data_IF_523599376249
#
_entry.id   IF_523599376249
#
_cell.length_a   1.000
_cell.length_b   1.000
_cell.length_c   1.000
_cell.angle_alpha   90.00
_cell.angle_beta   90.00
_cell.angle_gamma   90.00
#
_symmetry.space_group_name_H-M   'P 1'
#
loop_
_entity.id
_entity.type
_entity.pdbx_description
1 polymer ?
#
# COMPACT_ATOMS: atom_id res chain seq x y z
N UNK A 1 38.94 -31.85 -26.97
CA UNK A 1 39.79 -31.83 -25.84
C UNK A 1 39.60 -30.64 -25.06
N UNK A 2 39.12 -30.47 -23.38
CA UNK A 2 38.73 -29.66 -22.41
C UNK A 2 38.57 -30.00 -21.71
N UNK A 3 39.83 -30.23 -21.07
CA UNK A 3 40.00 -30.64 -19.70
C UNK A 3 39.72 -30.24 -18.66
N UNK A 4 38.35 -30.39 -17.62
CA UNK A 4 37.93 -29.26 -16.81
C UNK A 4 38.11 -30.28 -16.14
N UNK A 5 39.29 -30.01 -14.68
CA UNK A 5 39.91 -31.23 -13.62
C UNK A 5 38.35 -30.64 -12.18
N UNK A 6 37.85 -31.93 -11.63
CA UNK A 6 37.08 -32.18 -10.63
C UNK A 6 38.76 -32.30 -9.46
N UNK A 7 38.48 -31.83 -8.13
CA UNK A 7 39.43 -32.69 -7.21
C UNK A 7 38.02 -32.85 -6.37
N UNK A 8 38.34 -34.51 -6.31
CA UNK A 8 38.04 -35.15 -5.63
C UNK A 8 38.42 -35.35 -4.31
N UNK A 9 37.74 -35.22 -2.63
CA UNK A 9 38.18 -35.76 -1.58
C UNK A 9 39.54 -35.54 -0.68
N UNK A 10 39.21 -35.81 0.37
CA UNK A 10 39.94 -36.34 1.70
C UNK A 10 39.88 -34.80 2.86
N UNK A 11 39.93 -35.39 3.98
CA UNK A 11 39.25 -36.37 4.81
C UNK A 11 39.06 -35.33 6.19
N UNK A 12 37.59 -35.86 6.40
CA UNK A 12 37.19 -35.94 8.24
C UNK A 12 38.68 -35.32 9.09
N UNK A 13 38.00 -34.51 10.08
CA UNK A 13 38.06 -34.68 11.64
C UNK A 13 37.11 -33.75 12.25
N UNK A 14 36.08 -33.66 12.76
CA UNK A 14 36.37 -34.11 13.90
C UNK A 14 35.79 -33.50 15.32
N UNK A 15 34.48 -33.55 16.08
CA UNK A 15 33.41 -32.85 16.84
C UNK A 15 34.48 -32.07 18.05
N UNK A 16 34.12 -31.30 18.02
CA UNK A 16 33.90 -30.27 19.24
C UNK A 16 32.37 -29.79 19.36
N UNK A 17 31.24 -30.56 19.81
CA UNK A 17 30.06 -29.87 20.03
C UNK A 17 31.01 -28.45 21.12
N UNK A 18 30.47 -27.08 20.84
CA UNK A 18 30.28 -26.26 21.77
C UNK A 18 29.04 -25.77 22.02
N UNK A 19 28.51 -26.21 22.74
CA UNK A 19 27.58 -26.21 23.47
C UNK A 19 27.30 -24.79 23.79
N UNK A 20 27.35 -23.80 22.80
CA UNK A 20 27.16 -22.12 22.89
C UNK A 20 25.77 -22.37 23.33
N UNK A 21 25.32 -21.95 24.53
CA UNK A 21 24.09 -21.61 24.92
C UNK A 21 23.50 -20.96 24.20
N UNK A 22 22.15 -21.21 23.52
CA UNK A 22 21.40 -20.35 22.88
C UNK A 22 20.70 -19.31 23.53
N UNK A 23 21.32 -17.93 24.12
CA UNK A 23 20.96 -17.33 24.80
C UNK A 23 19.02 -17.30 24.23
N UNK A 24 18.08 -17.65 25.09
CA UNK A 24 16.72 -17.62 25.00
C UNK A 24 16.74 -16.69 24.07
N UNK A 25 15.82 -17.40 22.59
CA UNK A 25 14.76 -17.07 21.93
C UNK A 25 14.23 -15.54 22.38
N UNK A 26 14.34 -14.26 22.62
CA UNK A 26 13.24 -13.56 22.75
C UNK A 26 12.71 -13.05 21.62
N UNK A 27 12.16 -14.49 20.72
CA UNK A 27 11.02 -14.31 19.63
C UNK A 27 9.58 -14.19 20.09
N UNK A 28 8.73 -12.94 20.14
CA UNK A 28 7.52 -12.73 20.87
C UNK A 28 7.13 -14.09 19.97
N UNK A 29 6.23 -14.58 20.55
CA UNK A 29 5.37 -15.88 20.42
C UNK A 29 4.27 -15.74 19.04
N UNK A 30 4.67 -15.70 17.69
CA UNK A 30 3.66 -15.08 16.60
C UNK A 30 3.20 -16.94 16.50
N UNK A 31 2.78 -17.52 17.14
CA UNK A 31 2.06 -18.91 16.85
C UNK A 31 1.13 -18.71 17.76
N UNK A 32 0.58 -17.90 17.85
CA UNK A 32 -1.24 -17.70 18.74
C UNK A 32 -2.04 -17.40 17.41
N UNK A 33 -3.33 -17.73 17.12
CA UNK A 33 -4.50 -17.07 16.36
C UNK A 33 -5.15 -16.33 16.66
N UNK A 34 -4.30 -15.11 17.06
CA UNK A 34 -5.15 -13.61 16.97
C UNK A 34 -5.32 -13.68 15.76
N UNK A 35 -6.78 -12.62 16.08
CA UNK A 35 -7.74 -12.86 14.94
C UNK A 35 -6.76 -11.13 13.94
N UNK A 36 -6.58 -10.96 12.88
CA UNK A 36 -5.67 -9.81 12.45
C UNK A 36 -5.92 -8.69 12.80
N UNK A 37 -6.69 -8.28 13.94
CA UNK A 37 -7.06 -7.06 14.20
C UNK A 37 -6.01 -6.07 14.85
N UNK A 38 -4.84 -6.62 15.20
CA UNK A 38 -3.79 -6.31 15.56
C UNK A 38 -2.75 -6.59 14.74
N UNK A 39 -1.70 -5.76 14.43
CA UNK A 39 -0.39 -5.72 13.84
C UNK A 39 0.53 -6.97 14.39
N UNK A 40 0.90 -7.83 13.59
CA UNK A 40 1.70 -9.32 13.63
C UNK A 40 2.78 -8.84 14.69
N UNK A 41 2.99 -7.29 15.42
CA UNK A 41 4.19 -7.20 16.25
C UNK A 41 3.29 -6.26 17.29
N UNK A 42 3.42 -7.06 18.85
CA UNK A 42 2.56 -6.50 19.47
C UNK A 42 3.48 -4.74 20.21
N UNK A 43 4.45 -4.29 19.24
CA UNK A 43 4.89 -2.93 19.03
C UNK A 43 4.69 -2.15 18.04
N UNK A 44 3.45 -2.68 17.19
CA UNK A 44 3.22 -1.99 16.06
C UNK A 44 2.50 -0.35 15.85
N UNK A 45 1.42 -0.28 16.62
CA UNK A 45 0.32 0.34 17.04
C UNK A 45 -0.48 0.17 18.44
N UNK A 46 -0.75 0.75 19.02
CA UNK A 46 -1.87 0.67 20.35
C UNK A 46 -1.49 1.40 21.23
N UNK A 47 -2.33 1.52 22.30
CA UNK A 47 -1.99 2.49 23.24
C UNK A 47 -0.93 2.28 24.20
N UNK A 48 0.12 1.35 24.01
CA UNK A 48 1.10 1.05 24.61
C UNK A 48 2.25 2.26 24.05
N UNK A 49 2.41 2.36 22.47
CA UNK A 49 2.92 2.64 21.70
C UNK A 49 2.59 4.50 21.22
N UNK A 50 1.85 4.27 21.57
CA UNK A 50 1.48 6.01 20.97
C UNK A 50 1.16 6.60 22.68
N UNK A 51 0.92 5.75 23.47
CA UNK A 51 0.68 6.84 24.69
C UNK A 51 1.81 7.47 24.74
N UNK A 52 1.31 8.47 26.34
CA UNK A 52 2.93 8.90 26.93
C UNK A 52 3.56 7.76 27.82
N UNK A 53 4.61 7.56 27.88
CA UNK A 53 5.47 6.75 29.21
C UNK A 53 4.83 6.91 30.47
N UNK A 54 4.98 8.56 30.47
CA UNK A 54 4.98 9.26 31.97
C UNK A 54 3.50 10.63 31.81
N UNK A 55 3.25 10.93 32.73
CA UNK A 55 2.54 12.14 33.07
C UNK A 55 2.97 12.36 34.32
N UNK A 56 2.77 14.17 34.47
CA UNK A 56 3.61 14.85 35.23
C UNK A 56 2.29 15.48 36.56
N UNK A 57 2.76 15.05 37.58
CA UNK A 57 1.59 15.21 38.82
C UNK A 57 0.77 16.80 38.53
N UNK A 58 1.19 17.60 38.46
CA UNK A 58 0.76 18.97 37.70
C UNK A 58 -0.55 18.89 36.86
N UNK A 59 -0.57 17.83 35.98
CA UNK A 59 -1.48 17.50 35.01
C UNK A 59 -0.83 18.40 33.99
N UNK A 60 0.41 18.93 33.17
CA UNK A 60 1.28 19.45 31.95
C UNK A 60 1.39 18.32 31.34
N UNK A 61 1.02 18.43 30.21
CA UNK A 61 1.12 17.45 28.54
C UNK A 61 2.42 17.02 28.77
N UNK A 62 2.69 15.91 28.35
CA UNK A 62 3.89 15.04 28.20
C UNK A 62 4.34 15.53 27.00
N UNK A 63 5.52 16.17 27.05
CA UNK A 63 5.95 16.33 25.48
C UNK A 63 6.47 14.82 24.28
N UNK A 64 6.08 15.55 23.32
CA UNK A 64 6.08 14.32 22.37
C UNK A 64 7.64 13.81 22.02
N UNK A 65 7.78 12.13 22.06
CA UNK A 65 8.77 11.84 21.58
C UNK A 65 9.05 11.67 20.38
N UNK A 66 10.47 11.59 19.98
CA UNK A 66 11.10 11.55 18.87
C UNK A 66 10.29 10.37 17.86
N UNK A 67 10.40 9.50 18.29
CA UNK A 67 9.52 8.64 17.95
C UNK A 67 8.08 8.63 17.35
N UNK A 68 7.48 9.09 18.13
CA UNK A 68 6.00 9.45 17.81
C UNK A 68 6.04 10.68 17.03
N UNK A 69 7.00 11.92 16.96
CA UNK A 69 6.91 12.93 16.17
C UNK A 69 7.08 12.04 15.15
N UNK A 70 8.39 11.24 14.63
CA UNK A 70 8.12 10.54 13.30
C UNK A 70 7.27 9.98 12.49
N UNK A 71 6.57 8.97 13.65
CA UNK A 71 5.29 8.37 12.95
C UNK A 71 4.43 9.22 12.47
N UNK A 72 3.83 10.55 13.87
CA UNK A 72 3.02 11.38 13.12
C UNK A 72 3.19 12.01 12.30
N UNK A 73 4.46 12.32 11.38
CA UNK A 73 4.80 13.13 9.91
C UNK A 73 4.88 12.46 8.90
N UNK A 74 5.09 10.68 9.29
CA UNK A 74 5.22 9.52 8.31
C UNK A 74 3.35 9.59 7.88
N UNK A 75 3.01 9.28 9.15
CA UNK A 75 1.74 9.25 8.18
C UNK A 75 0.72 10.07 7.92
N UNK A 76 1.08 11.76 8.46
CA UNK A 76 0.70 12.80 7.41
C UNK A 76 1.13 12.80 5.94
N UNK A 77 2.26 12.34 5.58
CA UNK A 77 3.41 12.27 4.12
C UNK A 77 1.89 11.32 3.45
N UNK A 78 1.40 10.24 3.60
CA UNK A 78 0.89 8.62 3.36
C UNK A 78 -0.45 9.66 3.49
N UNK A 79 -1.06 10.03 4.36
CA UNK A 79 -2.16 10.91 4.21
C UNK A 79 -2.52 11.61 3.52
N UNK A 80 -1.43 12.59 3.05
CA UNK A 80 -1.62 13.54 1.93
C UNK A 80 -1.76 12.92 0.39
N UNK A 81 -0.39 11.81 0.19
CA UNK A 81 -0.17 11.26 -1.09
C UNK A 81 -1.44 10.50 -1.07
N UNK A 82 -2.38 9.87 -0.43
CA UNK A 82 -4.00 9.95 -0.57
C UNK A 82 -4.62 10.23 -0.98
N UNK A 83 -4.86 11.44 -0.89
CA UNK A 83 -5.74 12.20 -1.09
C UNK A 83 -5.26 12.70 -2.55
N UNK A 84 -4.15 12.94 -3.01
CA UNK A 84 -3.73 13.61 -3.77
C UNK A 84 -4.05 12.52 -5.00
N UNK A 85 -3.88 10.97 -4.74
CA UNK A 85 -4.31 10.36 -5.49
C UNK A 85 -5.79 10.12 -6.18
N UNK A 86 -6.71 10.40 -4.82
CA UNK A 86 -8.04 10.18 -4.59
C UNK A 86 -8.45 11.44 -5.89
N UNK A 87 -7.90 12.53 -5.44
CA UNK A 87 -8.62 13.56 -6.33
C UNK A 87 -8.00 13.16 -8.02
N UNK A 88 -7.06 13.04 -8.12
CA UNK A 88 -6.70 13.01 -9.35
C UNK A 88 -7.62 11.72 -10.39
N UNK A 89 -7.81 10.90 -9.57
CA UNK A 89 -8.87 9.23 -10.07
C UNK A 89 -10.11 9.84 -10.14
N UNK A 90 -10.66 10.56 -8.97
CA UNK A 90 -11.82 10.99 -9.51
C UNK A 90 -12.12 12.38 -10.28
N UNK A 91 -11.34 12.77 -10.46
CA UNK A 91 -11.39 14.13 -12.18
C UNK A 91 -10.82 13.18 -13.23
N UNK A 92 -9.85 12.02 -13.26
CA UNK A 92 -9.93 11.50 -14.63
C UNK A 92 -11.74 10.76 -14.76
N UNK A 93 -12.20 9.89 -13.99
CA UNK A 93 -13.41 9.70 -13.82
C UNK A 93 -14.59 10.44 -14.67
N UNK A 94 -14.60 12.01 -13.92
CA UNK A 94 -15.66 13.00 -13.98
C UNK A 94 -15.07 13.05 -15.52
N UNK A 95 -13.78 13.78 -15.91
CA UNK A 95 -13.50 14.05 -17.43
C UNK A 95 -13.86 13.21 -18.30
N UNK A 96 -13.50 11.71 -17.77
CA UNK A 96 -13.98 10.77 -19.36
C UNK A 96 -15.36 10.74 -19.44
N UNK A 97 -16.52 10.58 -18.99
CA UNK A 97 -17.52 10.70 -18.66
C UNK A 97 -18.17 12.42 -19.49
N UNK A 98 -17.33 13.13 -18.82
CA UNK A 98 -17.54 14.54 -20.01
C UNK A 98 -17.12 14.48 -21.17
N UNK A 99 -16.20 14.28 -22.09
CA UNK A 99 -15.31 13.87 -22.92
C UNK A 99 -16.82 12.59 -23.80
N UNK A 100 -17.32 11.55 -23.08
CA UNK A 100 -17.81 10.73 -23.79
C UNK A 100 -19.57 11.39 -24.41
N UNK A 101 -19.57 11.92 -23.21
CA UNK A 101 -21.10 13.41 -23.32
C UNK A 101 -21.31 13.97 -24.39
N UNK A 102 -20.03 14.60 -24.58
CA UNK A 102 -19.54 15.81 -25.71
C UNK A 102 -19.05 15.08 -26.58
N UNK A 103 -19.33 14.02 -26.96
CA UNK A 103 -19.11 13.10 -28.13
C UNK A 103 -20.18 12.71 -28.72
N UNK A 104 -21.12 12.17 -27.95
CA UNK A 104 -22.77 11.90 -28.19
C UNK A 104 -23.21 13.02 -28.43
N UNK A 105 -23.34 14.01 -28.20
CA UNK A 105 -24.38 15.32 -27.95
C UNK A 105 -23.60 15.75 -29.77
N UNK A 106 -21.98 15.94 -30.22
CA UNK A 106 -21.47 16.13 -31.09
C UNK A 106 -22.30 15.02 -32.48
N UNK A 107 -22.46 13.93 -31.82
CA UNK A 107 -23.18 13.05 -32.92
C UNK A 107 -24.77 13.06 -33.13
N UNK A 108 -25.03 13.33 -31.96
CA UNK A 108 -26.85 14.00 -32.11
C UNK A 108 -26.77 15.22 -32.61
N UNK A 109 -26.05 15.99 -32.25
CA UNK A 109 -25.84 17.63 -33.35
C UNK A 109 -25.56 17.43 -34.92
N UNK A 110 -24.49 16.67 -35.19
CA UNK A 110 -24.62 16.43 -36.35
C UNK A 110 -25.78 15.56 -37.04
N UNK A 111 -26.70 14.81 -36.79
CA UNK A 111 -27.56 14.00 -37.33
C UNK A 111 -28.52 14.59 -36.91
N UNK A 112 -28.71 15.71 -36.28
CA UNK A 112 -29.82 16.46 -36.23
C UNK A 112 -29.99 17.89 -37.24
N UNK A 113 -28.57 18.47 -37.41
CA UNK A 113 -28.28 19.15 -38.84
C UNK A 113 -28.25 18.66 -40.27
N UNK A 114 -28.30 17.49 -40.60
CA UNK A 114 -29.09 16.66 -41.52
C UNK A 114 -29.80 17.31 -42.42
N UNK A 115 -30.03 17.63 -43.59
CA UNK A 115 -30.91 17.50 -44.30
C UNK A 115 -31.80 16.32 -44.41
N UNK A 116 -33.34 16.63 -44.41
CA UNK A 116 -34.00 15.44 -44.93
C UNK A 116 -34.05 14.65 -46.15
N UNK A 117 -34.18 13.47 -45.67
CA UNK A 117 -33.68 12.58 -46.95
C UNK A 117 -35.21 12.95 -47.93
N UNK A 118 -34.27 12.98 -49.39
CA UNK A 118 -34.65 13.07 -50.43
C UNK A 118 -35.20 11.40 -51.82
N UNK A 119 -36.13 11.73 -52.17
CA UNK A 119 -35.83 10.49 -53.32
C UNK A 119 -36.59 9.08 -53.42
N UNK A 120 -36.17 8.04 -53.46
CA UNK A 120 -36.43 6.66 -53.39
C UNK A 120 -36.71 6.56 -51.53
N UNK A 121 -36.04 7.12 -50.85
CA UNK A 121 -35.85 7.11 -49.30
C UNK A 121 -37.17 7.30 -48.68
N UNK A 122 -37.95 8.34 -49.41
CA UNK A 122 -39.21 8.42 -49.60
C UNK A 122 -40.50 7.65 -49.69
N UNK A 123 -40.41 7.06 -50.82
CA UNK A 123 -40.95 5.78 -51.55
C UNK A 123 -41.50 4.74 -50.74
N UNK A 124 -40.64 3.86 -49.66
CA UNK A 124 -40.21 3.03 -49.39
C UNK A 124 -40.74 3.27 -47.75
N UNK A 125 -41.90 3.79 -46.96
CA UNK A 125 -42.52 3.95 -46.00
C UNK A 125 -43.87 2.61 -45.18
#
# INVERSE_FOLDING_TARGET
>A
MALGAAPSLLLRNGAMRSITTRCLSVTPCVLGKFPKSFDTSMGAHGPLINGPDYTFLDGRPTPLRIGQRKRALKQREVSAKVLQLLKETKFAIEHHKKLQDEEQQKKHDILASKLKPKGQALLHK
#
